data_IF_972348492204
#
_entry.id   IF_972348492204
#
_cell.length_a   1.000
_cell.length_b   1.000
_cell.length_c   1.000
_cell.angle_alpha   90.00
_cell.angle_beta   90.00
_cell.angle_gamma   90.00
#
_symmetry.space_group_name_H-M   'P 1'
#
loop_
_entity.id
_entity.type
_entity.pdbx_description
1 polymer ?
#
# COMPACT_ATOMS: atom_id res chain seq x y z
N UNK A 1 -3.66 6.88 0.27
CA UNK A 1 -2.88 5.95 1.83
C UNK A 1 -2.59 6.93 2.54
N UNK A 2 -2.09 8.24 2.24
CA UNK A 2 -1.47 9.04 3.78
C UNK A 2 -2.85 8.95 4.42
N UNK A 3 -3.80 8.91 4.53
CA UNK A 3 -4.75 8.57 5.30
C UNK A 3 -4.97 7.48 6.14
N UNK A 4 -4.05 6.46 6.03
CA UNK A 4 -3.86 5.11 6.14
C UNK A 4 -2.15 5.46 7.20
N UNK A 5 -1.51 6.67 7.24
CA UNK A 5 -0.44 6.86 8.57
C UNK A 5 0.93 6.64 7.35
N UNK A 6 0.78 5.88 6.14
CA UNK A 6 1.75 6.11 5.29
C UNK A 6 2.45 7.29 4.55
N UNK A 7 4.08 7.07 5.16
CA UNK A 7 4.38 8.31 4.61
C UNK A 7 5.11 7.91 2.99
N UNK A 8 5.24 8.90 1.97
CA UNK A 8 5.82 8.83 0.77
C UNK A 8 4.76 9.62 -0.19
N UNK A 9 5.02 8.47 -1.58
CA UNK A 9 6.14 7.83 -2.14
C UNK A 9 6.88 8.23 -2.04
N UNK A 10 8.38 7.43 -1.87
CA UNK A 10 9.64 7.70 -2.17
C UNK A 10 10.08 6.64 -3.57
N UNK A 11 11.45 7.53 -3.94
CA UNK A 11 11.89 7.16 -5.29
C UNK A 11 12.77 6.12 -4.82
N UNK A 12 12.90 4.78 -5.23
CA UNK A 12 14.17 4.29 -5.39
C UNK A 12 14.73 4.13 -6.50
N UNK A 13 15.51 3.30 -7.23
CA UNK A 13 16.42 3.43 -8.39
C UNK A 13 15.91 2.62 -9.44
N UNK A 14 14.74 1.71 -8.65
CA UNK A 14 13.60 0.95 -9.89
C UNK A 14 12.13 0.81 -9.27
N UNK A 15 11.97 1.08 -8.35
CA UNK A 15 10.19 1.54 -7.93
C UNK A 15 9.87 2.07 -6.69
N UNK A 16 8.83 2.81 -6.80
CA UNK A 16 8.48 3.45 -5.32
C UNK A 16 7.82 2.67 -4.36
N UNK A 17 8.37 3.34 -3.06
CA UNK A 17 7.84 2.66 -1.97
C UNK A 17 7.05 3.69 -1.04
N UNK A 18 6.25 3.33 0.35
CA UNK A 18 5.81 4.08 1.36
C UNK A 18 6.17 3.38 2.58
N UNK A 19 6.20 4.20 3.36
CA UNK A 19 6.82 3.40 4.68
C UNK A 19 5.47 3.68 5.76
N UNK A 20 5.64 2.92 6.85
CA UNK A 20 4.70 3.15 7.91
C UNK A 20 5.53 2.40 9.02
N UNK A 21 5.93 3.26 9.88
CA UNK A 21 6.84 3.07 11.03
C UNK A 21 8.25 2.19 11.12
N UNK A 22 8.03 1.03 11.05
CA UNK A 22 9.83 0.13 10.62
C UNK A 22 9.25 -0.72 9.32
N UNK A 23 8.10 -0.34 8.88
CA UNK A 23 7.76 -1.63 7.39
C UNK A 23 7.69 -0.43 6.27
N UNK A 24 8.17 -1.10 4.95
CA UNK A 24 8.10 -0.40 3.94
C UNK A 24 7.72 -1.79 2.72
N UNK A 25 6.24 -0.65 2.48
CA UNK A 25 5.84 -0.94 1.17
C UNK A 25 6.33 -0.91 -0.37
N UNK A 26 6.39 -1.84 -1.17
CA UNK A 26 7.28 -1.48 -2.35
C UNK A 26 5.68 -1.62 -3.31
N UNK A 27 5.68 0.00 -4.00
CA UNK A 27 4.64 0.33 -4.79
C UNK A 27 5.17 0.02 -6.28
N UNK A 28 4.46 -1.03 -6.73
CA UNK A 28 5.02 -1.77 -8.41
C UNK A 28 4.56 -0.76 -9.08
N UNK A 29 5.34 -0.85 -10.38
CA UNK A 29 5.37 0.60 -11.50
C UNK A 29 4.44 0.32 -12.78
N UNK A 30 3.66 -0.68 -12.55
CA UNK A 30 3.08 -0.94 -13.42
C UNK A 30 1.49 -0.19 -13.12
N UNK A 31 0.99 0.42 -14.80
CA UNK A 31 0.41 1.15 -14.98
C UNK A 31 -1.20 0.15 -14.63
N UNK A 32 -1.01 -1.28 -14.64
CA UNK A 32 -2.70 -1.62 -14.73
C UNK A 32 -2.55 -3.06 -13.28
N UNK A 33 -2.78 -3.19 -12.18
CA UNK A 33 -2.64 -4.47 -11.78
C UNK A 33 -3.84 -5.77 -11.75
N UNK A 34 -3.28 -6.76 -11.84
CA UNK A 34 -4.44 -7.61 -11.50
C UNK A 34 -5.15 -7.80 -10.48
N UNK A 35 -6.38 -7.95 -10.86
CA UNK A 35 -7.21 -8.80 -9.51
C UNK A 35 -6.30 -9.12 -8.18
N UNK A 36 -5.92 -10.57 -8.39
CA UNK A 36 -4.60 -11.36 -7.51
C UNK A 36 -3.83 -10.18 -6.55
N UNK A 37 -3.36 -9.59 -7.60
CA UNK A 37 -2.20 -8.42 -7.34
C UNK A 37 -2.90 -7.53 -6.31
N UNK A 38 -3.44 -6.78 -6.68
CA UNK A 38 -4.17 -5.82 -5.76
C UNK A 38 -4.22 -6.67 -4.38
N UNK A 39 -5.16 -7.52 -4.35
CA UNK A 39 -5.38 -8.41 -3.30
C UNK A 39 -4.24 -8.64 -1.98
N UNK A 40 -3.34 -9.16 -3.38
CA UNK A 40 -2.30 -9.37 -2.31
C UNK A 40 -1.53 -7.99 -1.73
N UNK A 41 -1.48 -6.68 -2.23
CA UNK A 41 -1.27 -5.51 -1.63
C UNK A 41 -1.82 -5.24 -0.77
N UNK A 42 -3.55 -5.58 -0.96
CA UNK A 42 -4.20 -4.87 0.52
C UNK A 42 -3.97 -5.86 1.65
N UNK A 43 -3.99 -7.33 1.30
CA UNK A 43 -3.41 -8.23 2.66
C UNK A 43 -1.99 -8.00 3.33
N UNK A 44 -1.05 -7.74 2.13
CA UNK A 44 0.16 -7.08 2.87
C UNK A 44 -0.10 -5.78 3.67
N UNK A 45 -0.93 -4.82 3.12
CA UNK A 45 -1.36 -3.18 3.95
C UNK A 45 -2.05 -3.59 5.40
N UNK A 46 -2.79 -4.43 5.69
CA UNK A 46 -3.34 -4.61 6.89
C UNK A 46 -2.86 -5.82 7.27
N UNK A 47 -1.59 -6.37 6.90
CA UNK A 47 -0.68 -7.02 8.06
C UNK A 47 0.24 -6.16 8.63
N UNK A 48 0.78 -5.04 7.80
CA UNK A 48 1.52 -3.71 8.40
C UNK A 48 0.66 -2.86 9.57
N UNK A 49 -1.02 -2.85 9.12
CA UNK A 49 -1.27 -1.59 10.22
C UNK A 49 -1.96 -2.55 10.72
N UNK A 50 -2.29 -4.41 11.27
CA UNK A 50 -2.27 -4.93 11.88
C UNK A 50 -3.42 -4.56 12.01
N UNK A 51 -4.45 -4.00 11.30
CA UNK A 51 -6.28 -3.97 11.15
C UNK A 51 -6.38 -4.59 9.38
N UNK A 52 -7.89 -4.75 9.36
CA UNK A 52 -8.40 -4.75 7.87
C UNK A 52 -9.17 -3.65 7.87
N UNK A 53 -8.80 -3.08 6.47
CA UNK A 53 -9.29 -1.88 5.78
C UNK A 53 -10.67 -2.29 5.30
N UNK A 54 -11.77 -1.45 5.87
CA UNK A 54 -13.12 -1.76 5.38
C UNK A 54 -13.32 -1.11 3.72
N UNK A 55 -14.37 -1.63 3.04
CA UNK A 55 -14.71 -1.23 1.89
C UNK A 55 -14.66 -0.09 1.71
N UNK A 56 -15.55 0.94 2.61
CA UNK A 56 -15.80 2.07 2.65
C UNK A 56 -14.63 2.94 3.21
N UNK A 57 -13.69 2.66 4.19
CA UNK A 57 -12.26 3.18 4.20
C UNK A 57 -11.30 3.07 2.91
N UNK A 58 -11.77 2.01 1.99
CA UNK A 58 -11.03 2.01 1.13
C UNK A 58 -11.00 2.77 0.00
N UNK A 59 -12.75 3.12 -0.39
CA UNK A 59 -13.63 4.34 -1.27
C UNK A 59 -13.22 5.56 -0.76
N UNK A 60 -12.61 5.78 0.54
CA UNK A 60 -12.33 7.28 1.06
C UNK A 60 -10.91 7.49 1.02
N UNK A 61 -9.94 6.80 0.41
CA UNK A 61 -8.21 7.07 0.12
C UNK A 61 -7.78 7.66 -0.97
#
# INVERSE_FOLDING_TARGET
MQNLGFDGPYSGTRHQFMIYGQHRLVIPSNAEYSVPQLRMMIREVEGIIDRKITVDEWNEL
#
